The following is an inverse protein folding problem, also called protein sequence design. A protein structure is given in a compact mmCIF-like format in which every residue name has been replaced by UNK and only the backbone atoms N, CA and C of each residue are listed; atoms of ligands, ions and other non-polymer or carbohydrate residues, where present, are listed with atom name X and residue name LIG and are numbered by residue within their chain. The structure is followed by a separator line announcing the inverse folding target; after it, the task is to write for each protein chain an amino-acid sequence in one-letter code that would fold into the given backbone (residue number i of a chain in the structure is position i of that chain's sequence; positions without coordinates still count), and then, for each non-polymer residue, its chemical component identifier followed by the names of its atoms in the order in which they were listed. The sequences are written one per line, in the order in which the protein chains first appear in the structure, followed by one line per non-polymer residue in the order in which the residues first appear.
data_IF_613696982326
#
_entry.id   IF_613696982326
#
_cell.length_a   1.000
_cell.length_b   1.000
_cell.length_c   1.000
_cell.angle_alpha   90.00
_cell.angle_beta   90.00
_cell.angle_gamma   90.00
#
_symmetry.space_group_name_H-M   'P 1'
#
loop_
_entity.id
_entity.type
_entity.pdbx_description
1 polymer ?
#
# COMPACT_ATOMS: atom_id res chain seq x y z
N UNK A 1 -0.20 -5.12 -19.78
CA UNK A 1 -0.43 -3.90 -19.68
C UNK A 1 0.32 -3.40 -17.92
N UNK A 2 0.96 -2.72 -17.75
CA UNK A 2 1.42 -1.78 -16.48
C UNK A 2 0.99 -0.32 -16.80
N UNK A 3 0.57 -0.32 -15.26
CA UNK A 3 0.25 0.59 -14.18
C UNK A 3 0.84 1.35 -13.82
N UNK A 4 0.94 2.70 -13.34
CA UNK A 4 2.05 3.33 -12.17
C UNK A 4 1.51 3.05 -11.19
N UNK A 5 1.98 2.92 -10.23
CA UNK A 5 1.84 3.62 -8.35
C UNK A 5 2.27 4.87 -8.13
N UNK A 6 1.62 6.18 -8.42
CA UNK A 6 1.67 7.03 -8.28
C UNK A 6 1.29 7.32 -6.72
N UNK A 7 2.58 8.04 -6.08
CA UNK A 7 2.14 8.42 -4.96
C UNK A 7 1.61 10.06 -4.69
N UNK A 8 0.59 9.65 -3.49
CA UNK A 8 0.12 11.32 -3.33
C UNK A 8 0.65 12.12 -2.73
N UNK A 9 1.01 13.30 -2.10
CA UNK A 9 1.77 14.18 -1.67
C UNK A 9 1.50 14.25 0.13
N UNK A 10 0.25 14.27 0.57
CA UNK A 10 0.03 13.57 1.52
C UNK A 10 0.91 12.13 2.20
N UNK A 11 0.76 10.99 1.64
CA UNK A 11 2.01 10.36 1.89
C UNK A 11 3.67 10.33 1.72
N UNK A 12 3.74 11.38 0.58
CA UNK A 12 5.25 11.85 0.36
C UNK A 12 5.60 12.90 1.72
N UNK A 13 4.52 13.96 2.06
CA UNK A 13 4.71 14.56 3.11
C UNK A 13 5.13 14.09 4.48
N UNK A 14 4.19 13.12 5.00
CA UNK A 14 4.43 11.84 6.13
C UNK A 14 5.49 10.94 5.98
N UNK A 15 6.23 10.47 4.92
CA UNK A 15 7.47 9.99 4.50
C UNK A 15 8.72 10.68 5.03
N UNK A 16 8.29 12.02 4.05
CA UNK A 16 9.67 12.86 4.43
C UNK A 16 9.78 13.35 5.82
N UNK A 17 8.92 13.58 6.76
CA UNK A 17 8.64 14.21 7.77
C UNK A 17 9.38 13.05 8.39
N UNK A 18 8.86 11.80 8.67
CA UNK A 18 9.17 10.67 9.70
C UNK A 18 11.23 10.20 9.57
N UNK A 19 11.37 10.54 7.96
CA UNK A 19 12.63 10.32 7.84
C UNK A 19 13.64 11.23 8.48
N UNK A 20 13.10 12.55 8.52
CA UNK A 20 13.75 13.98 8.78
C UNK A 20 13.66 13.34 10.41
N UNK A 21 12.81 12.76 11.20
CA UNK A 21 12.75 12.77 12.37
C UNK A 21 13.37 11.50 12.62
N UNK A 22 13.97 10.73 12.05
CA UNK A 22 15.21 9.51 12.42
C UNK A 22 16.13 10.07 11.87
N UNK A 23 16.57 11.16 10.85
CA UNK A 23 17.68 11.57 10.67
C UNK A 23 18.06 12.37 12.17
N UNK A 24 17.14 13.24 12.98
CA UNK A 24 17.20 13.78 13.94
C UNK A 24 17.52 13.60 15.17
N UNK A 25 16.68 12.02 15.34
CA UNK A 25 17.49 11.20 16.61
C UNK A 25 18.50 10.80 16.18
N UNK A 26 19.18 10.36 15.08
CA UNK A 26 20.62 9.73 14.59
C UNK A 26 21.68 10.35 14.95
N UNK A 27 21.80 11.66 14.59
CA UNK A 27 22.15 12.62 14.96
C UNK A 27 22.27 13.33 16.41
N UNK A 28 21.10 13.16 17.08
CA UNK A 28 21.32 13.42 18.79
C UNK A 28 22.26 12.35 19.08
N UNK A 29 22.39 11.35 18.81
CA UNK A 29 22.55 10.12 19.10
C UNK A 29 24.45 10.35 19.16
N UNK A 30 24.87 10.68 18.16
CA UNK A 30 26.29 11.26 17.83
C UNK A 30 26.86 12.22 19.17
N UNK A 31 25.95 12.99 19.21
CA UNK A 31 25.85 14.16 20.08
C UNK A 31 25.68 14.34 21.99
N UNK A 32 25.27 13.30 21.99
CA UNK A 32 24.99 12.47 23.76
C UNK A 32 25.75 11.39 24.07
N UNK A 33 26.27 11.78 25.72
CA UNK A 33 26.46 10.61 26.11
C UNK A 33 25.58 9.12 26.10
N UNK A 34 26.37 8.39 25.84
CA UNK A 34 25.38 6.74 26.13
C UNK A 34 24.54 6.46 26.61
N UNK A 35 24.76 6.92 27.81
CA UNK A 35 23.43 6.51 29.21
C UNK A 35 22.22 7.62 28.95
N UNK A 36 21.95 8.85 28.37
CA UNK A 36 20.71 9.58 27.60
C UNK A 36 20.63 9.60 26.47
N UNK A 37 21.09 8.08 25.90
CA UNK A 37 20.45 7.61 24.97
C UNK A 37 19.91 6.43 24.42
N UNK A 38 19.67 5.72 25.33
CA UNK A 38 19.17 4.08 25.17
C UNK A 38 17.95 4.03 25.09
N UNK A 39 16.37 5.39 24.96
CA UNK A 39 15.55 5.21 24.85
C UNK A 39 15.09 5.72 23.31
N UNK A 40 16.06 6.35 23.14
CA UNK A 40 16.25 6.94 21.30
C UNK A 40 16.73 5.77 20.60
N UNK A 41 17.86 5.03 20.79
CA UNK A 41 18.65 4.15 20.48
C UNK A 41 17.40 2.79 20.12
N UNK A 42 16.60 2.60 21.43
CA UNK A 42 15.52 1.35 21.34
C UNK A 42 14.28 2.20 20.35
N UNK A 43 14.22 3.30 19.84
CA UNK A 43 13.16 3.67 18.87
C UNK A 43 13.81 3.71 17.58
N UNK A 44 14.96 3.74 17.50
CA UNK A 44 15.82 3.89 16.00
C UNK A 44 15.71 2.26 15.46
N UNK A 45 16.29 1.17 16.58
CA UNK A 45 15.96 0.00 16.33
C UNK A 45 14.69 -0.80 15.87
N UNK A 46 13.77 0.13 16.17
CA UNK A 46 12.21 -0.18 16.10
C UNK A 46 11.57 0.39 13.87
N UNK A 47 11.79 2.29 14.40
CA UNK A 47 11.75 2.67 13.33
C UNK A 47 12.45 2.24 11.96
N UNK A 48 13.57 2.09 11.93
CA UNK A 48 14.28 1.58 10.58
C UNK A 48 14.16 0.68 10.01
N UNK A 49 13.95 -0.71 10.57
CA UNK A 49 13.71 -1.64 9.60
C UNK A 49 11.74 -1.51 9.26
N UNK A 50 11.13 -1.05 10.52
CA UNK A 50 9.91 -0.65 10.19
C UNK A 50 10.05 0.23 8.82
N UNK A 51 10.68 1.07 8.39
CA UNK A 51 10.47 2.08 6.96
C UNK A 51 11.17 1.31 6.29
N UNK A 52 12.01 0.48 6.06
CA UNK A 52 12.56 -0.30 5.44
C UNK A 52 12.12 -1.50 4.90
N UNK A 53 10.93 -1.99 5.98
CA UNK A 53 9.97 -2.91 5.58
C UNK A 53 9.03 -2.55 4.75
N UNK A 54 8.58 -1.61 4.98
CA UNK A 54 7.50 -0.28 4.52
C UNK A 54 7.80 0.21 3.04
N UNK A 55 8.54 0.45 2.64
CA UNK A 55 9.64 0.70 1.55
C UNK A 55 9.51 -0.17 0.49
N UNK A 56 9.87 -1.30 1.15
CA UNK A 56 10.07 -3.06 0.66
C UNK A 56 8.52 -3.50 0.25
N UNK A 57 8.00 -2.91 0.77
CA UNK A 57 6.25 -3.27 0.37
C UNK A 57 5.37 -2.64 -0.41
N UNK A 58 5.94 -1.19 -0.34
CA UNK A 58 4.97 -0.21 -1.20
C UNK A 58 5.03 -0.63 -2.49
N UNK A 59 3.82 -0.59 -3.20
CA UNK A 59 3.96 -0.56 -4.62
C UNK A 59 4.14 0.08 -5.63
N UNK A 60 5.21 -0.30 -7.00
CA UNK A 60 6.13 0.51 -7.71
C UNK A 60 5.25 1.20 -8.78
N UNK A 61 4.27 -0.23 -9.28
CA UNK A 61 3.66 -0.47 -10.38
C UNK A 61 2.19 -1.93 -10.99
N UNK A 62 1.61 -1.68 -11.19
CA UNK A 62 0.63 -2.89 -11.36
C UNK A 62 0.61 -3.15 -12.67
N UNK A 63 0.58 -4.96 -12.85
CA UNK A 63 1.04 -5.53 -13.77
C UNK A 63 -0.30 -6.17 -14.21
N UNK A 64 -0.82 -5.90 -15.23
CA UNK A 64 -1.77 -6.98 -15.98
C UNK A 64 -1.23 -7.75 -16.67
N UNK A 65 -1.69 -9.18 -16.39
CA UNK A 65 -0.95 -10.08 -18.11
C UNK A 65 -2.79 -11.07 -17.83
N UNK A 66 -2.69 -12.10 -19.45
CA UNK A 66 -3.94 -12.73 -19.88
C UNK A 66 -4.13 -13.72 -18.38
N UNK A 67 -3.66 -14.02 -16.93
CA UNK A 67 -4.52 -14.61 -16.30
C UNK A 67 -4.36 -14.13 -14.79
N UNK A 68 -2.92 -13.05 -14.58
CA UNK A 68 -3.30 -12.58 -13.15
C UNK A 68 -3.28 -10.66 -13.38
N UNK A 69 -3.59 -10.25 -11.97
CA UNK A 69 -3.43 -8.96 -11.89
C UNK A 69 -2.25 -9.05 -10.41
N UNK A 70 -0.78 -8.64 -10.83
CA UNK A 70 0.59 -8.13 -10.20
C UNK A 70 0.44 -6.89 -9.83
N UNK A 71 0.32 -7.14 -8.28
CA UNK A 71 1.31 -5.49 -7.11
C UNK A 71 2.78 -6.27 -7.26
N UNK A 72 3.20 -5.14 -7.83
CA UNK A 72 4.80 -5.37 -7.91
C UNK A 72 5.30 -4.46 -6.85
N UNK A 73 5.75 -4.62 -5.45
CA UNK A 73 6.79 -4.04 -4.91
C UNK A 73 8.02 -4.02 -4.93
N UNK A 74 8.40 -3.61 -4.15
CA UNK A 74 10.67 -3.71 -4.11
C UNK A 74 11.06 -4.83 -3.79
N UNK A 75 10.71 -5.52 -2.60
CA UNK A 75 10.43 -6.82 -2.01
C UNK A 75 9.84 -8.14 -2.31
N UNK A 76 8.43 -7.46 -2.46
CA UNK A 76 7.87 -8.68 -2.57
C UNK A 76 6.83 -8.26 -3.59
N UNK A 77 6.14 -8.87 -4.52
CA UNK A 77 4.99 -9.26 -5.45
C UNK A 77 4.03 -9.92 -5.12
N UNK A 78 2.52 -9.37 -5.18
CA UNK A 78 1.29 -9.88 -5.05
C UNK A 78 1.23 -10.60 -6.08
N UNK A 79 -0.14 -11.49 -6.33
CA UNK A 79 -0.38 -12.23 -7.37
C UNK A 79 -1.78 -12.04 -6.82
N UNK A 80 -2.87 -12.02 -7.87
CA UNK A 80 -4.15 -12.21 -7.93
C UNK A 80 -4.32 -12.78 -9.24
N UNK A 81 -4.92 -14.24 -9.16
CA UNK A 81 -5.26 -14.51 -10.46
C UNK A 81 -6.65 -14.28 -10.56
N UNK A 82 -6.94 -13.86 -12.32
CA UNK A 82 -8.20 -13.26 -12.55
C UNK A 82 -9.77 -14.48 -12.19
N UNK A 83 -9.43 -15.72 -12.66
CA UNK A 83 -10.19 -16.56 -12.51
C UNK A 83 -10.90 -16.88 -11.12
N UNK A 84 -9.94 -15.63 -9.81
CA UNK A 84 -10.78 -15.68 -8.62
C UNK A 84 -11.20 -14.52 -7.93
N UNK A 85 -11.45 -13.49 -9.34
CA UNK A 85 -11.93 -12.22 -8.91
C UNK A 85 -13.45 -12.39 -9.30
N UNK A 86 -14.14 -12.06 -8.54
CA UNK A 86 -15.43 -12.07 -8.70
C UNK A 86 -16.60 -10.82 -8.88
N UNK A 87 -15.66 -9.64 -8.49
CA UNK A 87 -15.78 -8.47 -8.53
C UNK A 87 -14.67 -7.13 -8.82
N UNK A 88 -14.59 -6.43 -9.41
CA UNK A 88 -13.78 -5.49 -9.68
C UNK A 88 -14.47 -3.85 -10.41
N UNK A 89 -14.33 -3.46 -9.52
CA UNK A 89 -14.88 -2.42 -9.69
C UNK A 89 -14.06 -0.52 -9.06
N UNK A 90 -14.07 0.49 -9.85
CA UNK A 90 -13.46 1.92 -8.72
C UNK A 90 -14.16 2.32 -7.88
N UNK A 91 -13.84 2.76 -7.05
CA UNK A 91 -14.22 3.13 -5.44
C UNK A 91 -13.53 4.61 -5.17
N UNK A 92 -14.41 4.91 -4.34
CA UNK A 92 -13.81 6.65 -3.58
C UNK A 92 -12.74 6.00 -2.00
N UNK A 93 -12.57 6.95 -1.12
CA UNK A 93 -12.74 6.87 -0.40
C UNK A 93 -13.22 6.29 0.84
N UNK A 94 -14.37 7.25 0.66
CA UNK A 94 -15.74 7.53 1.18
C UNK A 94 -16.12 5.68 1.64
N UNK A 95 -15.85 5.21 0.37
CA UNK A 95 -16.77 3.81 0.21
C UNK A 95 -15.99 2.89 1.40
N UNK A 96 -14.37 2.98 1.80
CA UNK A 96 -13.70 2.81 2.49
C UNK A 96 -14.49 2.75 3.79
N UNK A 97 -15.03 3.98 4.25
CA UNK A 97 -15.79 3.94 5.63
C UNK A 97 -14.94 4.10 6.73
N UNK A 98 -15.19 3.64 7.69
CA UNK A 98 -14.44 3.60 8.97
C UNK A 98 -13.61 2.79 9.06
N UNK A 99 -11.86 2.66 8.53
CA UNK A 99 -11.25 1.67 8.48
C UNK A 99 -10.00 1.39 9.45
N UNK A 100 -10.50 0.63 10.30
CA UNK A 100 -9.23 0.14 11.35
C UNK A 100 -7.83 -0.44 10.67
N UNK A 101 -6.53 0.26 11.11
CA UNK A 101 -5.46 -0.49 10.87
C UNK A 101 -5.39 -1.80 11.59
N UNK A 102 -5.20 -2.83 11.02
CA UNK A 102 -4.73 -4.22 11.93
C UNK A 102 -3.57 -4.61 11.80
N UNK A 103 -3.05 -4.44 10.64
CA UNK A 103 -1.73 -4.80 10.40
C UNK A 103 -0.96 -3.78 8.74
N UNK A 104 -1.04 -2.79 9.17
CA UNK A 104 -0.98 -1.95 8.24
C UNK A 104 0.04 -0.52 8.76
N UNK A 105 0.96 -0.05 7.35
CA UNK A 105 1.16 1.05 7.66
C UNK A 105 0.56 2.20 6.33
N UNK A 106 0.00 3.48 7.33
CA UNK A 106 -0.72 4.42 6.40
C UNK A 106 0.26 5.57 6.72
N UNK A 107 -0.03 6.33 5.38
CA UNK A 107 1.04 7.48 5.25
C UNK A 107 2.67 7.25 5.04
N UNK A 108 3.11 6.58 5.42
CA UNK A 108 4.77 6.33 5.15
C UNK A 108 4.60 4.88 4.27
N UNK A 109 5.12 5.73 2.81
CA UNK A 109 5.28 5.09 1.31
C UNK A 109 3.68 4.18 0.85
N UNK A 110 2.04 5.21 1.45
CA UNK A 110 1.24 4.65 0.93
C UNK A 110 0.60 3.71 1.90
N UNK A 111 -0.55 3.43 1.89
CA UNK A 111 -1.59 2.93 2.26
C UNK A 111 -1.06 1.25 2.46
N UNK A 112 -0.53 0.04 3.27
CA UNK A 112 -0.05 -0.75 2.90
C UNK A 112 -0.89 -2.07 3.94
N UNK A 113 -0.47 -2.94 3.81
CA UNK A 113 -1.38 -4.20 4.63
C UNK A 113 -2.82 -4.40 5.11
N UNK A 114 -3.13 -4.89 6.34
CA UNK A 114 -3.93 -5.20 6.27
C UNK A 114 -4.91 -4.09 7.45
N UNK A 115 -6.10 -4.17 7.16
CA UNK A 115 -7.43 -2.91 7.51
C UNK A 115 -8.52 -3.64 7.61
N UNK A 116 -9.54 -3.58 8.69
CA UNK A 116 -10.76 -3.67 8.82
C UNK A 116 -11.95 -2.61 8.57
N UNK A 117 -12.89 -2.63 7.77
CA UNK A 117 -14.14 -1.99 7.70
C UNK A 117 -15.22 -2.09 8.07
N UNK A 118 -16.19 -1.28 8.72
CA UNK A 118 -17.20 -1.53 8.96
C UNK A 118 -17.81 -2.10 7.98
N UNK A 119 -18.11 -1.41 6.69
CA UNK A 119 -18.85 -1.52 5.11
C UNK A 119 -18.25 -2.75 4.60
N UNK A 120 -17.10 -3.07 4.61
CA UNK A 120 -16.34 -4.42 3.56
C UNK A 120 -15.59 -5.11 4.70
N UNK A 121 -15.46 -4.63 5.57
CA UNK A 121 -15.08 -6.32 6.43
C UNK A 121 -13.38 -6.15 6.47
N UNK A 122 -12.56 -7.54 6.51
CA UNK A 122 -11.50 -7.35 6.37
C UNK A 122 -10.92 -7.37 4.49
N UNK A 123 -9.89 -6.30 4.49
CA UNK A 123 -9.34 -6.14 3.13
C UNK A 123 -8.08 -5.72 3.23
N UNK A 124 -7.43 -5.68 2.36
CA UNK A 124 -5.95 -5.38 2.02
C UNK A 124 -5.69 -3.90 1.49
N UNK A 125 -5.68 -3.16 1.59
CA UNK A 125 -4.10 -2.24 0.84
C UNK A 125 -3.32 -2.11 0.56
N UNK A 126 -3.03 -2.07 -1.12
CA UNK A 126 -1.84 -1.97 -1.23
C UNK A 126 -1.67 -0.63 -2.32
N UNK A 127 -1.84 0.79 -1.72
CA UNK A 127 -2.14 1.92 -2.27
C UNK A 127 -1.08 2.84 -1.88
N UNK A 128 -0.55 3.59 -2.81
CA UNK A 128 0.08 4.69 -2.96
C UNK A 128 -0.28 6.05 -2.63
N UNK A 129 -1.79 6.04 -3.26
CA UNK A 129 -2.49 7.16 -2.80
C UNK A 129 -3.94 7.02 -2.60
N UNK A 130 -5.03 7.79 -2.11
CA UNK A 130 -5.92 7.65 -1.97
C UNK A 130 -7.00 7.84 -2.87
N UNK A 131 -6.74 8.45 -4.22
CA UNK A 131 -7.68 9.01 -4.75
C UNK A 131 -7.67 7.83 -5.94
N UNK A 132 -8.72 7.33 -7.35
CA UNK A 132 -8.64 6.83 -8.31
C UNK A 132 -8.59 5.00 -7.74
N UNK A 133 -9.17 4.74 -6.72
CA UNK A 133 -8.93 3.51 -5.86
C UNK A 133 -9.76 2.10 -6.77
N UNK A 134 -9.14 1.06 -6.93
CA UNK A 134 -9.89 -0.25 -7.31
C UNK A 134 -9.98 -1.28 -6.36
N UNK A 135 -10.83 -1.85 -5.76
CA UNK A 135 -11.73 -2.58 -5.44
C UNK A 135 -11.97 -3.72 -6.11
N UNK A 136 -10.86 -5.09 -5.58
CA UNK A 136 -11.03 -6.31 -6.54
C UNK A 136 -11.13 -6.94 -4.89
N UNK A 137 -12.54 -7.94 -5.62
CA UNK A 137 -12.95 -9.44 -4.73
C UNK A 137 -12.78 -10.35 -5.09
N UNK A 138 -12.68 -11.08 -4.58
CA UNK A 138 -12.59 -12.56 -4.85
C UNK A 138 -13.48 -13.06 -3.38
N UNK A 139 -13.65 -14.79 -3.72
CA UNK A 139 -14.53 -15.67 -2.49
C UNK A 139 -13.69 -15.03 -1.02
N UNK A 140 -12.64 -15.27 -0.85
CA UNK A 140 -11.80 -15.14 0.14
C UNK A 140 -11.18 -14.02 0.61
N UNK A 141 -10.84 -12.92 -0.12
CA UNK A 141 -10.19 -11.57 0.29
C UNK A 141 -10.48 -10.54 -0.53
N UNK A 142 -10.78 -9.40 -0.24
CA UNK A 142 -10.61 -8.37 -0.99
C UNK A 142 -9.14 -7.45 -0.90
N UNK A 143 -9.05 -6.77 -2.16
CA UNK A 143 -7.63 -6.27 -2.24
C UNK A 143 -8.30 -4.58 -2.98
N UNK A 144 -7.43 -4.02 -2.42
CA UNK A 144 -7.91 -2.25 -2.73
C UNK A 144 -6.34 -1.73 -3.31
N UNK A 145 -5.89 -1.52 -4.45
CA UNK A 145 -5.42 -0.96 -5.08
C UNK A 145 -5.50 0.52 -5.92
N UNK A 146 -4.53 1.26 -6.29
CA UNK A 146 -4.61 2.94 -6.76
C UNK A 146 -3.32 3.19 -7.80
N UNK A 147 -4.26 2.22 -9.06
CA UNK A 147 -3.52 2.46 -10.25
C UNK A 147 -3.46 3.60 -10.71
N UNK A 148 -2.80 4.88 -11.65
CA UNK A 148 -2.50 5.57 -11.87
C UNK A 148 -4.09 5.87 -13.16
N UNK A 149 -4.46 4.98 -13.37
CA UNK A 149 -6.07 5.36 -14.29
C UNK A 149 -7.04 3.97 -13.45
N UNK A 150 -7.74 4.89 -12.69
CA UNK A 150 -8.44 3.18 -12.42
C UNK A 150 -9.43 2.88 -13.39
N UNK A 151 -10.14 4.03 -13.88
CA UNK A 151 -11.33 3.35 -14.95
C UNK A 151 -10.57 2.22 -16.24
N UNK A 152 -9.12 2.87 -17.08
CA UNK A 152 -8.79 2.14 -17.73
C UNK A 152 -8.19 0.79 -17.00
N UNK A 153 -7.93 0.98 -15.85
CA UNK A 153 -7.67 -0.22 -15.67
C UNK A 153 -8.69 -1.47 -15.41
N UNK A 154 -9.78 -1.07 -14.51
CA UNK A 154 -10.92 -1.76 -14.48
C UNK A 154 -11.40 -2.28 -15.81
N UNK A 155 -11.62 -1.14 -17.27
CA UNK A 155 -11.91 -1.87 -18.65
C UNK A 155 -10.82 -2.99 -18.98
N UNK A 156 -9.36 -2.83 -18.92
CA UNK A 156 -8.84 -3.38 -19.61
C UNK A 156 -8.93 -4.67 -18.30
N UNK A 157 -9.41 -4.74 -17.21
CA UNK A 157 -9.59 -6.16 -16.41
C UNK A 157 -10.72 -7.18 -17.38
N UNK A 158 -11.87 -5.97 -17.52
CA UNK A 158 -13.19 -6.70 -17.90
C UNK A 158 -13.03 -7.54 -19.18
N UNK A 159 -12.43 -6.68 -20.09
CA UNK A 159 -11.60 -7.10 -21.36
C UNK A 159 -11.02 -8.55 -21.63
N UNK A 160 -10.63 -8.95 -20.59
CA UNK A 160 -9.58 -10.15 -20.86
C UNK A 160 -10.39 -11.06 -20.11
N UNK A 161 -10.97 -10.90 -19.07
CA UNK A 161 -12.19 -12.04 -18.48
C UNK A 161 -13.04 -12.26 -19.53
N UNK A 162 -13.44 -11.06 -19.84
CA UNK A 162 -14.77 -11.39 -21.30
C UNK A 162 -14.35 -12.17 -22.84
N UNK A 163 -12.89 -12.27 -22.63
CA UNK A 163 -12.06 -13.01 -23.68
C UNK A 163 -11.53 -14.27 -23.62
N UNK A 164 -12.17 -14.27 -22.19
CA UNK A 164 -11.64 -16.01 -22.14
C UNK A 164 -13.27 -16.87 -21.59
N UNK A 165 -13.88 -16.13 -21.79
CA UNK A 165 -15.43 -16.84 -21.79
C UNK A 165 -16.15 -17.05 -23.15
#
# INVERSE_FOLDING_TARGET
MRFAAVQDDSSKIITHLLIVVVILIGCRQVMVDRHDAIPTTIALMILLPALLIAWGLSPRYYVLTAADIIIKGHLRSIRIPLKDVLRLRSIEEEELGESARVFASGGVFGYLGAYRSAEMGDYQRWCTNNEHLVLIESASNKWVISPDDSAVFVKAVNKIINEVH
#
